data_IF_792215225255
#
_entry.id   IF_792215225255
#
_cell.length_a   1.000
_cell.length_b   1.000
_cell.length_c   1.000
_cell.angle_alpha   90.00
_cell.angle_beta   90.00
_cell.angle_gamma   90.00
#
_symmetry.space_group_name_H-M   'P 1'
#
loop_
_entity.id
_entity.type
_entity.pdbx_description
1 polymer ?
#
# COMPACT_ATOMS: atom_id res chain seq x y z
N UNK A 1 3.75 -48.92 18.24
CA UNK A 1 3.47 -48.70 19.84
C UNK A 1 3.56 -47.63 19.57
N UNK A 2 2.21 -46.65 19.98
CA UNK A 2 2.73 -44.82 20.24
C UNK A 2 2.99 -44.56 21.75
N UNK A 3 4.01 -43.76 21.24
CA UNK A 3 4.66 -43.10 22.68
C UNK A 3 4.17 -41.98 23.36
N UNK A 4 3.10 -41.90 24.62
CA UNK A 4 2.46 -40.82 24.74
C UNK A 4 3.19 -39.45 24.94
N UNK A 5 3.12 -38.67 24.66
CA UNK A 5 3.26 -37.51 24.68
C UNK A 5 3.11 -37.19 26.39
N UNK A 6 4.56 -36.96 26.77
CA UNK A 6 4.72 -36.64 28.31
C UNK A 6 4.45 -34.99 28.39
N UNK A 7 3.86 -34.42 29.71
CA UNK A 7 3.80 -33.01 30.19
C UNK A 7 5.00 -32.65 30.41
N UNK A 8 5.30 -31.55 30.54
CA UNK A 8 6.18 -30.66 31.31
C UNK A 8 6.16 -29.21 31.75
N UNK A 9 7.04 -29.15 32.62
CA UNK A 9 6.80 -27.66 33.19
C UNK A 9 6.82 -26.11 32.19
N UNK A 10 5.71 -25.61 32.21
CA UNK A 10 6.16 -24.36 31.35
C UNK A 10 7.32 -23.40 32.06
N UNK A 11 8.33 -23.06 31.35
CA UNK A 11 9.05 -21.82 31.24
C UNK A 11 8.76 -20.15 32.04
N UNK A 12 7.40 -20.46 31.52
CA UNK A 12 6.74 -18.96 31.38
C UNK A 12 5.28 -18.86 32.72
N UNK A 13 4.55 -20.26 32.23
CA UNK A 13 3.72 -20.18 33.23
C UNK A 13 4.01 -21.19 34.65
N UNK A 14 4.97 -21.65 34.46
CA UNK A 14 5.09 -22.84 35.84
C UNK A 14 4.22 -23.72 36.14
N UNK A 15 3.37 -24.08 35.20
CA UNK A 15 2.18 -25.01 34.90
C UNK A 15 2.68 -25.95 34.39
N UNK A 16 2.74 -27.68 34.50
CA UNK A 16 2.05 -28.88 33.93
C UNK A 16 1.30 -29.02 32.53
N UNK A 17 2.28 -28.89 31.44
CA UNK A 17 1.29 -28.40 30.05
C UNK A 17 1.96 -29.55 28.90
N UNK A 18 1.71 -29.51 28.04
CA UNK A 18 2.03 -30.02 26.48
C UNK A 18 3.21 -28.72 26.23
N UNK A 19 4.59 -29.04 25.90
CA UNK A 19 4.98 -27.77 25.23
C UNK A 19 5.66 -28.40 23.84
N UNK A 20 5.37 -26.71 23.52
CA UNK A 20 4.54 -26.28 22.19
C UNK A 20 6.08 -26.11 21.34
N UNK A 21 6.86 -25.27 22.14
CA UNK A 21 8.36 -24.99 21.29
C UNK A 21 9.63 -23.87 22.19
N UNK A 22 10.46 -23.78 22.41
CA UNK A 22 11.57 -23.38 23.43
C UNK A 22 11.07 -23.37 25.05
N UNK A 23 10.28 -24.40 25.13
CA UNK A 23 10.35 -24.65 26.24
C UNK A 23 9.22 -23.93 26.98
N UNK A 24 7.82 -23.53 25.92
CA UNK A 24 6.44 -22.94 26.22
C UNK A 24 5.84 -23.43 26.15
N UNK A 25 4.72 -22.77 26.81
CA UNK A 25 3.04 -23.78 26.55
C UNK A 25 2.64 -23.09 25.01
N UNK A 26 1.78 -23.73 24.73
CA UNK A 26 1.84 -22.87 23.45
C UNK A 26 0.94 -21.69 23.26
N UNK A 27 0.04 -21.03 24.44
CA UNK A 27 -0.19 -19.65 24.60
C UNK A 27 0.79 -18.68 25.13
N UNK A 28 1.79 -19.22 25.88
CA UNK A 28 3.16 -18.78 26.21
C UNK A 28 4.25 -18.22 25.28
N UNK A 29 3.83 -19.53 24.11
CA UNK A 29 4.89 -19.78 23.14
C UNK A 29 5.03 -18.60 21.90
N UNK A 30 3.22 -18.04 21.71
CA UNK A 30 2.37 -16.70 21.15
C UNK A 30 2.31 -15.76 21.71
N UNK A 31 2.27 -15.72 22.78
CA UNK A 31 2.48 -14.24 23.63
C UNK A 31 4.08 -13.79 23.58
N UNK A 32 5.07 -14.42 23.57
CA UNK A 32 6.35 -14.32 23.49
C UNK A 32 7.19 -14.42 22.30
N UNK A 33 6.34 -15.04 21.53
CA UNK A 33 6.99 -15.33 20.29
C UNK A 33 6.01 -14.90 19.13
N UNK A 34 4.91 -14.16 18.89
CA UNK A 34 4.28 -13.79 18.10
C UNK A 34 4.84 -12.33 17.73
N UNK A 35 5.31 -11.94 16.93
CA UNK A 35 5.57 -10.61 16.44
C UNK A 35 4.79 -9.90 15.12
N UNK A 36 4.13 -8.86 15.64
CA UNK A 36 3.09 -8.12 15.11
C UNK A 36 3.14 -8.23 13.54
N UNK A 37 2.13 -8.25 12.43
CA UNK A 37 2.33 -8.73 11.22
C UNK A 37 2.95 -7.59 10.81
N UNK A 38 3.43 -7.17 10.03
CA UNK A 38 3.94 -6.17 8.94
C UNK A 38 2.70 -5.44 8.38
N UNK A 39 2.60 -4.04 8.58
CA UNK A 39 1.80 -3.18 7.74
C UNK A 39 1.48 -3.22 6.59
N UNK A 40 2.87 -3.46 5.80
CA UNK A 40 2.45 -3.49 4.42
C UNK A 40 3.42 -4.98 4.45
N UNK A 41 3.37 -5.26 3.17
CA UNK A 41 4.55 -6.20 2.54
C UNK A 41 6.30 -5.95 2.38
N UNK A 42 7.06 -6.20 2.37
CA UNK A 42 8.44 -6.33 1.68
C UNK A 42 8.49 -5.60 0.59
N UNK A 43 7.59 -6.53 0.03
CA UNK A 43 7.44 -6.19 -2.03
C UNK A 43 7.03 -4.75 -2.08
N UNK A 44 6.19 -4.76 -1.44
CA UNK A 44 5.45 -3.21 -1.25
C UNK A 44 5.97 -2.01 -1.00
N UNK A 45 6.97 -2.26 0.27
CA UNK A 45 7.87 -1.18 0.46
C UNK A 45 9.28 -0.93 -0.32
N UNK A 46 9.68 -1.58 -0.79
CA UNK A 46 10.21 -1.35 -2.53
C UNK A 46 9.85 -0.59 -3.38
N UNK A 47 8.14 -1.02 -3.61
CA UNK A 47 7.64 -0.56 -4.73
C UNK A 47 7.15 1.14 -4.31
N UNK A 48 6.85 1.08 -2.82
CA UNK A 48 6.57 2.71 -2.42
C UNK A 48 8.43 3.51 -2.57
N UNK A 49 9.04 2.71 -2.44
CA UNK A 49 10.73 3.57 -2.47
C UNK A 49 11.00 3.80 -3.85
N UNK A 50 10.89 3.06 -4.41
CA UNK A 50 10.45 3.03 -6.65
C UNK A 50 9.46 4.46 -6.80
N UNK A 51 8.56 4.27 -6.49
CA UNK A 51 7.39 5.54 -6.68
C UNK A 51 8.25 6.65 -5.65
N UNK A 52 8.82 6.81 -4.84
CA UNK A 52 8.51 7.89 -4.44
C UNK A 52 9.77 9.54 -5.12
N UNK A 53 11.03 8.39 -5.58
CA UNK A 53 12.04 9.10 -6.56
C UNK A 53 11.47 9.40 -7.96
N UNK A 54 10.27 8.42 -8.45
CA UNK A 54 9.77 8.83 -10.08
C UNK A 54 9.15 9.68 -9.66
N UNK A 55 7.87 9.54 -8.80
CA UNK A 55 7.22 10.80 -8.66
C UNK A 55 7.50 12.32 -7.96
N UNK A 56 8.69 12.07 -7.06
CA UNK A 56 9.20 13.46 -7.56
C UNK A 56 9.66 13.97 -8.89
N UNK A 57 10.75 13.22 -9.50
CA UNK A 57 11.32 13.69 -10.59
C UNK A 57 9.78 14.27 -11.52
N UNK A 58 8.82 13.57 -11.50
CA UNK A 58 7.36 13.51 -12.18
C UNK A 58 7.01 15.18 -12.47
N UNK A 59 6.92 15.19 -10.54
CA UNK A 59 6.15 16.84 -10.22
C UNK A 59 7.13 17.63 -10.74
N UNK A 60 8.80 17.74 -10.09
CA UNK A 60 9.45 18.72 -10.97
C UNK A 60 9.39 18.67 -12.23
N UNK A 61 9.24 18.01 -13.01
CA UNK A 61 9.31 17.94 -14.49
C UNK A 61 8.21 18.82 -15.48
N UNK A 62 6.79 19.21 -14.01
CA UNK A 62 6.07 19.47 -14.66
C UNK A 62 5.61 21.01 -13.84
N UNK A 63 6.76 21.50 -12.91
CA UNK A 63 7.25 22.69 -12.40
C UNK A 63 5.76 22.55 -11.39
N UNK A 64 5.49 21.28 -10.87
CA UNK A 64 4.56 21.09 -9.48
C UNK A 64 3.22 22.23 -9.86
N UNK A 65 2.79 21.67 -11.15
CA UNK A 65 1.81 22.71 -12.05
C UNK A 65 0.49 21.96 -12.01
N UNK A 66 -0.42 22.22 -11.27
CA UNK A 66 -2.02 21.17 -11.55
C UNK A 66 -2.30 21.05 -12.54
N UNK A 67 -2.43 20.08 -13.28
CA UNK A 67 -2.92 19.98 -14.69
C UNK A 67 -4.80 20.18 -14.91
N UNK A 68 -5.09 19.62 -14.15
CA UNK A 68 -6.66 19.80 -14.25
C UNK A 68 -7.49 21.53 -14.37
N UNK A 69 -6.95 22.01 -13.15
CA UNK A 69 -7.35 23.49 -13.13
C UNK A 69 -8.53 24.13 -13.21
N UNK A 70 -9.36 22.84 -12.30
CA UNK A 70 -10.65 23.44 -11.80
C UNK A 70 -10.87 24.02 -11.18
N UNK A 71 -12.21 24.78 -10.66
CA UNK A 71 -13.00 26.06 -9.94
C UNK A 71 -12.71 26.02 -8.79
N UNK A 72 -11.82 25.04 -8.22
CA UNK A 72 -11.08 25.47 -6.01
C UNK A 72 -9.78 24.73 -6.66
N UNK A 73 -9.12 24.71 -7.70
CA UNK A 73 -7.80 24.47 -7.73
C UNK A 73 -6.29 25.35 -6.98
N UNK A 74 -6.00 24.54 -6.27
CA UNK A 74 -4.74 25.52 -5.49
C UNK A 74 -3.36 25.45 -6.53
N UNK A 75 -3.34 25.43 -7.50
CA UNK A 75 -2.47 26.25 -8.89
C UNK A 75 -1.13 24.76 -8.56
N UNK A 76 -1.01 24.27 -7.38
CA UNK A 76 -0.09 23.71 -7.00
C UNK A 76 -0.54 22.02 -7.09
N UNK A 77 0.21 21.43 -7.56
CA UNK A 77 0.19 19.80 -7.87
C UNK A 77 0.88 19.18 -6.41
N UNK A 78 0.24 18.56 -5.45
CA UNK A 78 0.74 18.26 -4.27
C UNK A 78 0.39 16.92 -4.75
N UNK A 79 0.11 16.17 -5.49
CA UNK A 79 -0.36 14.46 -6.03
C UNK A 79 -0.28 14.15 -7.07
N UNK A 80 -0.07 12.81 -7.31
CA UNK A 80 -0.31 12.44 -8.42
C UNK A 80 -1.47 11.52 -9.29
N UNK A 81 -2.25 11.45 -10.02
CA UNK A 81 -3.25 11.02 -10.23
C UNK A 81 -3.01 10.28 -11.12
N UNK A 82 -3.22 8.29 -10.96
CA UNK A 82 -2.92 7.56 -11.94
C UNK A 82 -4.01 7.49 -13.20
N UNK A 83 -4.24 7.74 -14.29
CA UNK A 83 -5.20 7.88 -14.97
C UNK A 83 -5.01 6.33 -15.73
N UNK A 84 -4.33 5.54 -15.90
CA UNK A 84 -4.88 4.49 -16.09
C UNK A 84 -4.79 3.00 -15.10
N UNK A 85 -4.94 3.66 -13.92
CA UNK A 85 -4.79 2.80 -12.30
C UNK A 85 -3.34 2.60 -12.01
N UNK A 86 -3.36 1.56 -11.15
CA UNK A 86 -2.11 1.63 -10.15
C UNK A 86 -2.22 -0.13 -10.06
N UNK A 87 -2.53 -0.62 -10.77
CA UNK A 87 -3.23 -2.57 -10.48
C UNK A 87 -1.97 -3.31 -10.53
N UNK A 88 -0.67 -3.19 -11.17
CA UNK A 88 0.25 -3.78 -11.75
C UNK A 88 1.34 -2.71 -11.53
N UNK A 89 2.79 -3.00 -10.84
CA UNK A 89 3.67 -2.35 -11.07
C UNK A 89 4.16 -1.32 -12.00
N UNK A 90 3.86 -1.79 -13.16
CA UNK A 90 4.44 -1.15 -14.36
C UNK A 90 2.93 0.14 -14.44
N UNK A 91 1.98 -0.02 -14.12
CA UNK A 91 1.01 1.05 -14.07
C UNK A 91 0.82 2.00 -13.15
N UNK A 92 1.64 1.13 -12.10
CA UNK A 92 2.05 2.03 -10.65
C UNK A 92 3.45 3.22 -10.80
N UNK A 93 4.39 2.61 -11.60
CA UNK A 93 5.00 3.13 -11.66
C UNK A 93 5.49 4.01 -13.22
N UNK A 94 4.56 3.99 -13.89
CA UNK A 94 4.56 4.34 -15.36
C UNK A 94 4.43 6.15 -15.44
N UNK A 95 5.36 6.72 -15.71
CA UNK A 95 5.20 8.56 -15.44
C UNK A 95 3.97 8.68 -17.17
N UNK A 96 4.25 8.39 -18.24
CA UNK A 96 3.33 8.35 -18.90
C UNK A 96 1.97 8.29 -18.40
N UNK A 97 1.39 7.96 -17.49
CA UNK A 97 -0.20 7.78 -16.94
C UNK A 97 -0.27 8.52 -15.69
N UNK A 98 1.16 9.07 -15.79
CA UNK A 98 0.67 10.14 -14.25
C UNK A 98 -0.23 11.51 -14.57
N UNK A 99 -0.80 11.94 -13.82
CA UNK A 99 -1.59 13.45 -13.43
C UNK A 99 -1.09 14.51 -13.08
N UNK A 100 -0.60 15.72 -12.68
CA UNK A 100 -0.29 16.32 -11.79
C UNK A 100 -1.31 17.26 -11.43
N UNK A 101 -2.05 16.75 -9.37
CA UNK A 101 -2.78 17.35 -9.54
C UNK A 101 -2.86 18.14 -8.00
N UNK A 102 -3.55 18.99 -7.58
CA UNK A 102 -4.09 19.19 -6.33
C UNK A 102 -4.68 18.85 -5.46
N UNK A 103 -4.62 18.39 -4.50
CA UNK A 103 -5.70 17.36 -3.41
C UNK A 103 -6.96 17.62 -3.95
N UNK A 104 -7.86 19.28 -3.91
CA UNK A 104 -8.78 18.98 -4.81
C UNK A 104 -9.45 19.07 -6.32
N UNK A 105 -8.77 18.63 -6.78
CA UNK A 105 -8.85 18.77 -8.17
C UNK A 105 -8.52 17.15 -8.02
N UNK A 106 -8.04 16.51 -7.65
CA UNK A 106 -7.77 15.04 -7.87
C UNK A 106 -8.66 14.09 -6.80
N UNK A 107 -9.52 14.87 -6.16
CA UNK A 107 -10.96 14.74 -5.35
C UNK A 107 -11.86 14.49 -6.21
N UNK A 108 -12.31 15.36 -6.88
CA UNK A 108 -13.23 15.82 -8.10
C UNK A 108 -12.81 14.69 -8.77
N UNK A 109 -12.14 14.82 -9.68
CA UNK A 109 -11.76 13.35 -10.56
C UNK A 109 -12.14 11.82 -10.59
N UNK A 110 -11.76 11.53 -8.90
CA UNK A 110 -12.08 10.28 -8.44
C UNK A 110 -13.38 10.33 -8.50
N UNK A 111 -14.11 11.60 -7.95
CA UNK A 111 -15.80 11.20 -7.45
C UNK A 111 -16.89 11.45 -8.72
N UNK A 112 -15.94 12.00 -10.03
CA UNK A 112 -16.70 12.04 -11.65
C UNK A 112 -15.97 12.01 -12.68
N UNK A 113 -16.07 10.15 -12.38
CA UNK A 113 -15.09 9.90 -13.52
C UNK A 113 -15.77 10.00 -14.54
N UNK A 114 -16.94 10.02 -15.44
CA UNK A 114 -17.13 10.36 -16.96
C UNK A 114 -16.79 11.06 -16.83
N UNK A 115 -16.67 12.50 -16.01
CA UNK A 115 -15.68 13.80 -16.51
C UNK A 115 -14.34 14.21 -16.66
N UNK A 116 -13.89 12.61 -15.82
CA UNK A 116 -12.54 12.54 -16.22
C UNK A 116 -12.10 11.81 -17.20
N UNK A 117 -12.77 11.07 -17.61
CA UNK A 117 -13.08 10.08 -19.37
C UNK A 117 -13.17 11.47 -20.16
N UNK A 118 -14.19 12.16 -20.18
CA UNK A 118 -14.38 13.44 -21.30
C UNK A 118 -13.14 14.13 -21.27
N UNK A 119 -12.66 14.88 -20.33
CA UNK A 119 -11.52 15.84 -19.73
C UNK A 119 -9.81 14.78 -20.44
N UNK A 120 -9.74 13.87 -20.22
CA UNK A 120 -8.73 12.99 -20.68
C UNK A 120 -8.03 12.84 -19.06
N UNK A 121 -8.61 13.06 -18.17
CA UNK A 121 -7.82 13.23 -16.74
C UNK A 121 -7.97 11.35 -16.12
N UNK A 122 -8.55 10.34 -17.15
CA UNK A 122 -8.43 9.07 -16.82
C UNK A 122 -8.64 8.45 -17.73
N UNK A 123 -7.89 7.14 -18.09
CA UNK A 123 -8.16 6.93 -19.08
C UNK A 123 -9.17 4.95 -19.49
N UNK A 124 -10.12 5.39 -19.92
CA UNK A 124 -10.82 4.01 -20.03
C UNK A 124 -10.35 2.93 -20.46
N UNK A 125 -10.68 1.48 -19.31
CA UNK A 125 -10.25 0.64 -18.94
C UNK A 125 -11.09 -0.57 -20.23
N UNK A 126 -10.68 -0.33 -20.92
CA UNK A 126 -11.22 -2.03 -22.09
C UNK A 126 -11.72 -3.01 -21.28
N UNK A 127 -12.87 -3.02 -20.55
CA UNK A 127 -13.05 -4.48 -20.15
C UNK A 127 -13.44 -4.96 -21.18
N UNK A 128 -12.31 -6.75 -21.55
CA UNK A 128 -12.84 -7.07 -22.68
C UNK A 128 -13.63 -8.13 -21.92
#
# INVERSE_FOLDING_TARGET
>A
MMIPRKKKICKSCETEKYLFGKGLCKPCYLRLNNKPINKISQKHKELLSEYTVIRKEFLESCNYICKPNLENCTRKATEVHHMKGKVSKELFLNPKYFLPTCSSCHKYIEEHPEFAYENGFSIKRNIK
#
